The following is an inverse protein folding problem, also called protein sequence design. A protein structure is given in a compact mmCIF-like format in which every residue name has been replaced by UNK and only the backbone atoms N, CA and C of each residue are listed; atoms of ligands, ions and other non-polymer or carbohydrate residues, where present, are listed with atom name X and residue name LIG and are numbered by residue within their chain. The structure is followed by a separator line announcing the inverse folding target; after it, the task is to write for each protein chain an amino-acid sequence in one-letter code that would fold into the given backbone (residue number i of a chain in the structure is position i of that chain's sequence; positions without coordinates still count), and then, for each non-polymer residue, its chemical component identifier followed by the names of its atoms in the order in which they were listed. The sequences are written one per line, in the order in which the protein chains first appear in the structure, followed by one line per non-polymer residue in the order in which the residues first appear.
data_IF_867013968896
#
_entry.id   IF_867013968896
#
_cell.length_a   1.000
_cell.length_b   1.000
_cell.length_c   1.000
_cell.angle_alpha   90.00
_cell.angle_beta   90.00
_cell.angle_gamma   90.00
#
_symmetry.space_group_name_H-M   'P 1'
#
loop_
_entity.id
_entity.type
_entity.pdbx_description
1 polymer ?
#
# COMPACT_ATOMS: atom_id res chain seq x y z
N UNK A 1 -1.75 12.22 -9.34
CA UNK A 1 -1.39 11.21 -9.35
C UNK A 1 0.34 11.07 -9.40
N UNK A 2 0.78 11.38 -10.31
CA UNK A 2 2.28 11.90 -10.31
C UNK A 2 2.95 12.04 -9.19
N UNK A 3 2.20 12.86 -7.59
CA UNK A 3 2.42 13.26 -6.49
C UNK A 3 2.96 11.88 -5.67
N UNK A 4 1.47 10.97 -5.33
CA UNK A 4 1.57 9.78 -4.95
C UNK A 4 2.51 8.42 -5.49
N UNK A 5 2.86 8.47 -6.94
CA UNK A 5 3.58 7.52 -7.25
C UNK A 5 4.91 7.94 -7.43
N UNK A 6 5.06 8.96 -8.00
CA UNK A 6 6.86 9.20 -7.01
C UNK A 6 7.06 8.84 -5.52
N UNK A 7 6.26 9.45 -4.61
CA UNK A 7 6.47 9.21 -3.40
C UNK A 7 7.00 7.65 -2.88
N UNK A 8 5.88 6.80 -3.73
CA UNK A 8 5.46 5.02 -3.90
C UNK A 8 7.40 4.09 -4.41
N UNK A 9 7.72 5.68 -4.69
CA UNK A 9 9.05 4.61 -5.68
C UNK A 9 9.70 4.25 -4.81
N UNK A 10 10.40 5.05 -3.47
CA UNK A 10 11.59 5.12 -3.08
C UNK A 10 10.73 4.33 -1.01
N UNK A 11 11.61 3.85 -0.52
CA UNK A 11 11.42 3.29 0.94
C UNK A 11 11.25 4.40 1.82
N UNK A 12 11.94 5.55 1.86
CA UNK A 12 11.37 6.58 2.66
C UNK A 12 10.08 7.32 2.41
N UNK A 13 10.06 7.40 0.78
CA UNK A 13 8.47 7.72 0.24
C UNK A 13 7.34 6.95 0.77
N UNK A 14 7.53 5.30 0.56
CA UNK A 14 6.52 4.67 1.22
C UNK A 14 5.97 4.66 2.11
N UNK A 15 6.60 5.19 3.47
CA UNK A 15 6.82 5.26 4.59
C UNK A 15 5.90 6.38 5.02
N UNK A 16 6.66 7.78 4.44
CA UNK A 16 5.72 8.61 4.41
C UNK A 16 4.57 8.86 3.82
N UNK A 17 4.38 8.06 2.54
CA UNK A 17 3.13 7.86 1.88
C UNK A 17 1.87 7.73 3.27
N UNK A 18 2.59 6.06 3.36
CA UNK A 18 1.38 5.49 4.46
C UNK A 18 0.93 6.64 5.08
N UNK A 19 1.74 6.75 6.05
CA UNK A 19 1.66 8.00 7.43
C UNK A 19 0.83 9.44 6.77
N UNK A 20 0.98 9.76 5.87
CA UNK A 20 0.31 10.66 5.36
C UNK A 20 -1.08 10.73 4.58
N UNK A 21 -1.49 9.41 4.36
CA UNK A 21 -2.52 8.92 3.62
C UNK A 21 -3.32 8.86 4.92
N UNK A 22 -3.15 7.66 5.97
CA UNK A 22 -3.81 7.45 7.12
C UNK A 22 -4.08 8.33 8.24
N UNK A 23 -3.23 9.47 8.20
CA UNK A 23 -3.53 10.92 8.96
C UNK A 23 -4.48 11.89 7.95
N UNK A 24 -4.39 11.88 7.20
CA UNK A 24 -4.71 13.17 6.19
C UNK A 24 -6.27 12.58 5.31
N UNK A 25 -7.05 11.13 5.65
CA UNK A 25 -7.72 10.20 5.12
C UNK A 25 -9.07 11.19 4.56
N UNK A 26 -9.74 11.39 5.63
CA UNK A 26 -11.19 12.30 5.74
C UNK A 26 -10.80 13.37 4.77
N UNK A 27 -9.33 14.43 4.61
CA UNK A 27 -9.27 15.35 4.09
C UNK A 27 -9.22 14.97 2.44
N UNK A 28 -8.54 13.73 2.17
CA UNK A 28 -8.35 13.70 1.18
C UNK A 28 -9.63 12.92 0.30
N UNK A 29 -10.37 11.78 1.05
CA UNK A 29 -11.43 11.53 0.50
C UNK A 29 -12.63 12.69 -0.05
N UNK A 30 -12.56 14.21 1.04
CA UNK A 30 -12.81 15.31 0.30
C UNK A 30 -12.63 16.26 -0.69
N UNK A 31 -11.44 16.42 -0.70
CA UNK A 31 -10.64 16.56 -1.86
C UNK A 31 -10.79 15.79 -3.13
N UNK A 32 -10.57 14.23 -3.47
CA UNK A 32 -10.90 13.59 -4.39
C UNK A 32 -12.14 13.21 -5.11
N UNK A 33 -12.80 13.72 -3.91
CA UNK A 33 -14.27 13.15 -4.91
C UNK A 33 -15.35 12.01 -3.99
N UNK A 34 -14.63 11.47 -2.45
CA UNK A 34 -14.97 10.70 -1.79
C UNK A 34 -14.49 9.71 -2.24
N UNK A 35 -14.72 8.66 -0.68
CA UNK A 35 -13.76 7.24 -0.71
C UNK A 35 -14.50 6.46 -1.91
N UNK A 36 -15.25 6.15 -2.95
CA UNK A 36 -15.80 5.67 -3.79
C UNK A 36 -15.04 6.03 -4.76
N UNK A 37 -14.57 7.86 -5.37
CA UNK A 37 -13.93 8.08 -6.41
C UNK A 37 -12.69 6.84 -6.79
N UNK A 38 -12.45 7.00 -8.13
CA UNK A 38 -11.72 6.16 -8.70
C UNK A 38 -9.87 7.00 -8.02
N UNK A 39 -9.53 8.36 -8.14
CA UNK A 39 -8.67 8.80 -7.62
C UNK A 39 -8.42 8.67 -5.97
N UNK A 40 -9.11 8.27 -5.21
CA UNK A 40 -9.04 8.13 -4.01
C UNK A 40 -8.47 6.67 -3.63
N UNK A 41 -9.47 5.74 -4.41
CA UNK A 41 -8.55 4.21 -4.17
C UNK A 41 -7.60 4.25 -4.74
N UNK A 42 -7.19 5.10 -5.83
CA UNK A 42 -5.65 4.73 -6.45
C UNK A 42 -4.62 5.45 -5.35
N UNK A 43 -4.79 6.32 -4.86
CA UNK A 43 -4.16 6.78 -4.05
C UNK A 43 -3.99 6.04 -2.63
N UNK A 44 -4.83 5.30 -2.46
CA UNK A 44 -5.11 4.54 -1.30
C UNK A 44 -4.42 2.94 -1.68
N UNK A 45 -4.22 2.62 -2.40
CA UNK A 45 -3.69 1.45 -3.37
C UNK A 45 -2.05 1.40 -3.23
N UNK A 46 -1.94 3.06 -3.93
CA UNK A 46 -0.31 3.66 -3.67
C UNK A 46 0.34 3.86 -2.74
N UNK A 47 -0.46 3.82 -1.75
CA UNK A 47 0.43 3.97 -0.57
C UNK A 47 0.31 2.83 0.52
N UNK A 48 -0.16 1.57 -0.26
CA UNK A 48 0.13 0.48 0.05
C UNK A 48 0.39 -1.30 -0.36
N UNK A 49 0.63 -0.81 -1.30
CA UNK A 49 0.60 -2.06 -2.67
C UNK A 49 2.18 -2.23 -2.51
N UNK A 50 3.14 -1.32 -2.51
CA UNK A 50 4.41 -1.50 -3.10
C UNK A 50 5.39 -2.02 -1.58
N UNK A 51 4.62 -2.42 -0.04
CA UNK A 51 4.83 -2.72 0.95
C UNK A 51 5.39 -4.23 0.63
N UNK A 52 6.14 -4.92 1.97
CA UNK A 52 6.07 -6.31 1.55
C UNK A 52 6.48 -7.53 2.65
N UNK A 53 5.62 -7.01 4.13
CA UNK A 53 5.79 -7.12 5.73
C UNK A 53 4.40 -7.56 5.85
N UNK A 54 4.06 -8.90 6.90
CA UNK A 54 2.87 -9.17 7.25
C UNK A 54 2.51 -8.04 8.31
N UNK A 55 3.46 -7.15 9.12
CA UNK A 55 3.18 -6.52 9.67
C UNK A 55 2.24 -5.29 9.55
N UNK A 56 2.82 -4.81 8.27
CA UNK A 56 2.28 -3.95 7.52
C UNK A 56 0.81 -3.89 7.14
N UNK A 57 0.70 -5.54 6.70
CA UNK A 57 -0.81 -5.59 6.12
C UNK A 57 -1.74 -5.52 7.18
N UNK A 58 -1.20 -5.99 8.79
CA UNK A 58 -1.90 -6.35 9.84
C UNK A 58 -2.11 -4.51 10.46
N UNK A 59 -1.12 -3.60 10.40
CA UNK A 59 -1.34 -2.18 10.48
C UNK A 59 -2.65 -1.68 9.34
N UNK A 60 -2.15 -1.80 8.43
CA UNK A 60 -3.44 -1.53 7.55
C UNK A 60 -5.07 -1.72 8.08
N UNK A 61 -5.13 -3.31 8.27
CA UNK A 61 -6.68 -3.92 8.38
C UNK A 61 -6.71 -3.36 9.49
N UNK A 62 -5.69 -3.38 10.86
CA UNK A 62 -6.41 -2.83 12.04
C UNK A 62 -6.72 -0.84 11.88
N UNK A 63 -6.21 -0.23 11.44
CA UNK A 63 -6.10 1.13 10.76
C UNK A 63 -7.52 1.32 10.15
N UNK A 64 -7.49 0.36 8.98
CA UNK A 64 -9.51 0.63 8.56
C UNK A 64 -10.82 -0.10 9.11
N UNK A 65 -10.31 -0.99 10.34
CA UNK A 65 -11.26 -1.06 11.08
C UNK A 65 -11.70 -0.58 12.17
N UNK A 66 -10.71 0.71 12.43
CA UNK A 66 -10.80 1.29 13.36
C UNK A 66 -11.53 3.01 12.84
N UNK A 67 -10.73 3.38 11.53
CA UNK A 67 -11.02 4.92 10.97
C UNK A 67 -12.11 5.08 10.11
N UNK A 68 -13.03 3.68 9.52
CA UNK A 68 -14.02 3.89 9.09
C UNK A 68 -15.66 3.66 9.20
N UNK A 69 -16.61 4.39 8.53
CA UNK A 69 -17.97 4.29 8.50
C UNK A 69 -18.36 3.00 8.09
N UNK A 70 -18.97 2.23 8.70
CA UNK A 70 -19.64 1.07 8.25
C UNK A 70 -19.59 0.77 6.61
N UNK A 71 -20.87 2.06 6.21
CA UNK A 71 -20.75 2.23 4.57
C UNK A 71 -19.44 2.75 3.75
N UNK A 72 -18.17 3.23 4.10
CA UNK A 72 -17.08 3.48 3.78
C UNK A 72 -16.53 2.57 3.77
N UNK A 73 -16.32 1.56 4.77
CA UNK A 73 -15.52 0.11 4.52
C UNK A 73 -16.24 -0.89 3.69
N UNK A 74 -17.67 -0.95 3.55
CA UNK A 74 -18.27 -1.87 2.53
C UNK A 74 -17.67 -1.20 1.69
N UNK A 75 -17.53 -0.04 1.05
CA UNK A 75 -17.21 0.80 -0.35
C UNK A 75 -15.47 0.33 -0.52
N UNK A 76 -14.73 0.09 0.60
CA UNK A 76 -13.51 0.42 0.39
C UNK A 76 -12.52 -1.22 0.53
N UNK A 77 -14.00 -2.24 0.97
CA UNK A 77 -13.20 -3.79 1.09
C UNK A 77 -12.62 -4.01 0.16
N UNK A 78 -13.30 -4.02 -1.52
CA UNK A 78 -12.60 -4.46 -2.04
C UNK A 78 -10.64 -3.57 -2.47
N UNK A 79 -10.91 -2.78 -2.35
CA UNK A 79 -9.92 -2.10 -2.84
C UNK A 79 -8.62 -2.12 -1.80
N UNK A 80 -9.01 -2.40 -0.32
CA UNK A 80 -8.15 -2.67 0.78
C UNK A 80 -7.61 -3.59 0.76
N UNK A 81 -8.56 -5.05 0.28
CA UNK A 81 -7.89 -6.62 -0.03
C UNK A 81 -7.32 -6.41 -0.97
N UNK A 82 -7.49 -6.56 -2.12
CA UNK A 82 -6.56 -6.01 -3.53
C UNK A 82 -4.96 -5.47 -3.08
N UNK A 83 -5.05 -4.20 -2.48
CA UNK A 83 -3.88 -3.55 -2.01
C UNK A 83 -3.22 -4.51 -0.91
N UNK A 84 -4.12 -4.76 0.12
CA UNK A 84 -2.85 -6.00 1.15
C UNK A 84 -2.82 -7.02 0.07
N UNK A 85 -3.69 -7.72 -0.79
CA UNK A 85 -2.86 -9.42 -1.31
C UNK A 85 -1.58 -8.78 -2.42
N UNK A 86 -1.22 -7.90 -2.48
CA UNK A 86 -0.34 -7.20 -3.57
C UNK A 86 0.97 -6.98 -2.51
N UNK A 87 0.89 -6.78 -1.17
CA UNK A 87 1.79 -6.86 -0.09
C UNK A 87 2.23 -8.53 0.16
N UNK A 88 1.26 -9.18 0.39
CA UNK A 88 1.18 -10.72 0.93
C UNK A 88 2.10 -11.18 -0.52
N UNK A 89 1.50 -11.13 -1.71
CA UNK A 89 2.68 -11.49 -2.92
C UNK A 89 3.66 -11.17 -3.05
N UNK A 90 4.30 -9.61 -2.62
CA UNK A 90 5.37 -9.31 -3.04
C UNK A 90 6.67 -9.61 -1.92
N UNK A 91 5.85 -9.66 -0.43
CA UNK A 91 6.89 -10.75 0.67
C UNK A 91 6.85 -12.36 -0.23
N UNK A 92 6.14 -12.97 -0.77
CA UNK A 92 6.25 -14.17 -0.85
C UNK A 92 6.96 -14.45 -2.24
N UNK A 93 7.11 -13.15 -3.28
CA UNK A 93 8.13 -12.93 -4.23
C UNK A 93 9.50 -12.99 -3.42
N UNK A 94 9.58 -12.20 -2.86
CA UNK A 94 10.85 -12.04 -2.62
C UNK A 94 11.40 -12.91 -1.70
N UNK A 95 10.37 -13.56 -0.73
CA UNK A 95 11.05 -15.26 -0.01
C UNK A 95 11.52 -16.40 -1.23
N UNK A 96 10.43 -16.37 -1.87
CA UNK A 96 10.72 -17.68 -3.08
C UNK A 96 12.11 -17.23 -3.65
N UNK A 97 12.45 -16.06 -4.13
CA UNK A 97 13.36 -15.49 -5.14
C UNK A 97 14.51 -14.97 -4.61
N UNK A 98 14.58 -14.70 -3.50
CA UNK A 98 15.86 -13.95 -3.00
C UNK A 98 17.21 -14.67 -2.83
N UNK A 99 17.26 -16.13 -3.14
CA UNK A 99 18.63 -16.99 -3.32
C UNK A 99 18.80 -17.18 -4.64
N UNK A 100 18.06 -17.48 -5.20
CA UNK A 100 18.29 -17.01 -6.54
C UNK A 100 18.91 -16.17 -7.30
N UNK A 101 18.38 -14.57 -6.94
CA UNK A 101 18.90 -13.28 -7.05
C UNK A 101 20.35 -13.26 -6.75
N UNK A 102 20.34 -13.64 -5.50
CA UNK A 102 21.33 -12.84 -4.60
C UNK A 102 22.76 -14.26 -4.61
N UNK A 103 22.24 -15.15 -5.55
CA UNK A 103 23.16 -16.49 -6.20
C UNK A 103 23.81 -15.79 -7.88
N UNK A 104 22.77 -15.08 -8.37
CA UNK A 104 23.22 -14.59 -9.71
C UNK A 104 23.99 -12.92 -9.83
N UNK A 105 23.52 -12.39 -8.60
CA UNK A 105 24.14 -11.07 -8.47
C UNK A 105 25.62 -11.36 -7.78
N UNK A 106 25.99 -11.89 -7.09
CA UNK A 106 26.91 -12.43 -6.83
C UNK A 106 28.35 -13.15 -7.72
N UNK A 107 27.46 -13.91 -8.34
CA UNK A 107 28.08 -14.27 -9.80
C UNK A 107 28.60 -13.62 -10.97
N UNK A 108 27.88 -12.65 -10.95
CA UNK A 108 28.36 -11.39 -11.48
C UNK A 108 28.70 -10.61 -11.20
N UNK A 109 29.30 -10.79 -9.86
CA UNK A 109 30.39 -9.62 -9.09
C UNK A 109 29.98 -8.21 -8.22
N UNK A 110 28.35 -8.65 -8.43
CA UNK A 110 27.96 -7.87 -7.43
C UNK A 110 27.52 -7.75 -5.65
#
# INVERSE_FOLDING_TARGET
MLLFYGASVSKVGQEFLWQYFKENMGFLAEKFGGVGSSLFQRCLKLAIERQCSDEFVQEVENHFCKSLSSQDMQTLDRPIKQATESVRLNKKLLQSNLADIDAFLTAQGM
#
